data_IF_531189330985
#
_entry.id   IF_531189330985
#
_cell.length_a   1.000
_cell.length_b   1.000
_cell.length_c   1.000
_cell.angle_alpha   90.00
_cell.angle_beta   90.00
_cell.angle_gamma   90.00
#
_symmetry.space_group_name_H-M   'P 1'
#
loop_
_entity.id
_entity.type
_entity.pdbx_description
1 polymer ?
#
# COMPACT_ATOMS: atom_id res chain seq x y z
N UNK A 1 -6.21 8.43 21.71
CA UNK A 1 -6.20 7.38 20.26
C UNK A 1 -4.88 6.84 20.32
N UNK A 2 -4.49 6.22 19.75
CA UNK A 2 -3.41 5.02 20.07
C UNK A 2 -2.26 5.91 18.78
N UNK A 3 -1.29 5.64 18.99
CA UNK A 3 -0.38 6.92 18.04
C UNK A 3 -0.37 5.70 17.13
N UNK A 4 -0.04 6.29 15.67
CA UNK A 4 -0.15 5.67 14.19
C UNK A 4 1.03 4.76 14.38
N UNK A 5 1.46 3.32 14.06
CA UNK A 5 2.29 2.64 13.71
C UNK A 5 2.60 2.85 11.96
N UNK A 6 4.18 2.79 12.53
CA UNK A 6 4.82 3.37 11.01
C UNK A 6 5.53 1.72 10.92
N UNK A 7 5.17 0.99 9.55
CA UNK A 7 5.79 -0.23 8.77
C UNK A 7 6.40 -0.56 7.59
N UNK A 8 7.60 -0.93 7.62
CA UNK A 8 7.63 -0.75 6.65
C UNK A 8 6.85 -2.39 5.55
N UNK A 9 6.86 -1.98 4.07
CA UNK A 9 6.32 -2.93 3.40
C UNK A 9 5.55 -2.06 2.11
N UNK A 10 4.61 -3.06 1.41
CA UNK A 10 3.50 -2.40 -0.10
C UNK A 10 2.27 -2.79 0.93
N UNK A 11 1.42 -1.52 0.33
CA UNK A 11 0.12 -2.52 0.60
C UNK A 11 -0.85 -1.20 -0.39
N UNK A 12 -1.58 -2.95 -0.94
CA UNK A 12 -2.72 -2.58 -2.18
C UNK A 12 -4.04 -2.64 -1.39
N UNK A 13 -5.34 -2.16 -1.90
CA UNK A 13 -6.47 -2.01 -1.60
C UNK A 13 -7.51 -2.62 -2.91
N UNK A 14 -7.92 -3.56 -2.74
CA UNK A 14 -9.16 -3.99 -3.69
C UNK A 14 -10.41 -3.63 -2.94
N UNK A 15 -11.28 -2.62 -4.00
CA UNK A 15 -12.01 -2.08 -3.25
C UNK A 15 -11.96 -1.78 -1.53
N UNK A 16 -12.99 -1.93 -0.58
CA UNK A 16 -12.55 -1.38 0.98
C UNK A 16 -11.62 -2.05 1.52
N UNK A 17 -10.80 -3.16 1.05
CA UNK A 17 -9.94 -3.86 1.84
C UNK A 17 -8.60 -3.92 1.16
N UNK A 18 -7.88 -4.11 2.31
CA UNK A 18 -5.68 -3.80 2.32
C UNK A 18 -5.53 -5.07 2.46
N UNK A 19 -4.26 -5.28 2.08
CA UNK A 19 -3.06 -6.17 1.70
C UNK A 19 -1.96 -5.57 1.94
N UNK A 20 -1.41 -5.89 3.10
CA UNK A 20 0.18 -5.07 3.72
C UNK A 20 1.04 -6.27 3.22
N UNK A 21 1.40 -6.09 1.94
CA UNK A 21 3.11 -6.95 1.66
C UNK A 21 4.08 -6.57 2.67
N UNK A 22 4.87 -7.83 3.75
CA UNK A 22 6.23 -7.18 3.56
C UNK A 22 7.37 -8.21 3.60
N UNK A 23 8.15 -7.93 3.96
CA UNK A 23 9.47 -8.82 3.93
C UNK A 23 10.73 -7.94 3.51
N UNK A 24 11.92 -8.41 2.79
CA UNK A 24 13.20 -7.51 2.71
C UNK A 24 13.44 -6.76 2.14
N UNK A 25 13.81 -5.83 1.97
CA UNK A 25 14.37 -5.12 0.43
C UNK A 25 14.45 -6.00 -0.65
N UNK A 26 13.93 -5.50 -1.58
CA UNK A 26 14.60 -6.43 -3.05
C UNK A 26 13.72 -7.76 -3.42
N UNK A 27 13.07 -7.93 -2.43
CA UNK A 27 11.71 -9.55 -2.22
C UNK A 27 10.70 -9.02 -3.42
N UNK A 28 10.66 -8.09 -4.18
CA UNK A 28 9.22 -7.69 -5.25
C UNK A 28 8.46 -7.20 -4.82
N UNK A 29 8.34 -6.72 -3.46
CA UNK A 29 6.10 -6.27 -3.14
C UNK A 29 6.17 -5.13 -4.16
N UNK A 30 7.06 -4.32 -4.10
CA UNK A 30 6.37 -2.81 -5.41
C UNK A 30 6.12 -3.55 -6.45
N UNK A 31 6.87 -4.52 -6.88
CA UNK A 31 6.60 -4.77 -8.21
C UNK A 31 5.42 -5.69 -8.19
N UNK A 32 5.16 -7.06 -7.22
CA UNK A 32 4.12 -7.58 -7.34
C UNK A 32 2.74 -6.47 -7.07
N UNK A 33 2.77 -5.38 -6.24
CA UNK A 33 1.81 -4.55 -6.06
C UNK A 33 1.63 -4.17 -7.74
N UNK A 34 2.68 -3.53 -8.22
CA UNK A 34 2.31 -3.01 -9.94
C UNK A 34 1.77 -3.47 -10.83
N UNK A 35 2.28 -5.12 -10.51
CA UNK A 35 1.79 -6.20 -11.39
C UNK A 35 0.20 -6.59 -11.01
N UNK A 36 -0.45 -6.34 -9.71
CA UNK A 36 -1.46 -6.66 -9.34
C UNK A 36 -2.44 -5.43 -9.74
N UNK A 37 -1.85 -4.36 -9.92
CA UNK A 37 -2.43 -2.81 -10.73
C UNK A 37 -2.86 -3.07 -12.10
N UNK A 38 -1.92 -3.03 -12.55
CA UNK A 38 -1.90 -3.60 -13.84
C UNK A 38 -2.25 -4.57 -14.65
N UNK A 39 -2.60 -5.93 -14.26
CA UNK A 39 -3.23 -7.15 -14.61
C UNK A 39 -4.86 -7.14 -13.60
N UNK A 40 -5.25 -6.11 -13.32
CA UNK A 40 -6.65 -5.97 -12.95
C UNK A 40 -7.37 -5.11 -13.74
N UNK A 41 -8.49 -5.41 -14.60
CA UNK A 41 -9.05 -5.19 -15.78
C UNK A 41 -10.37 -4.76 -14.51
N UNK A 42 -10.52 -4.76 -13.63
CA UNK A 42 -11.94 -3.93 -13.15
C UNK A 42 -11.26 -2.50 -12.49
N UNK A 43 -10.07 -2.05 -11.93
CA UNK A 43 -9.48 -1.25 -11.59
C UNK A 43 -9.84 -0.52 -10.09
N UNK A 44 -10.02 -2.04 -9.48
CA UNK A 44 -10.87 -1.58 -8.49
C UNK A 44 -9.22 -1.98 -7.27
N UNK A 45 -8.09 -2.26 -8.08
CA UNK A 45 -7.12 -2.59 -7.30
C UNK A 45 -6.10 -1.42 -7.44
N UNK A 46 -5.99 -0.39 -6.24
CA UNK A 46 -5.37 0.78 -5.74
C UNK A 46 -4.09 0.66 -5.21
N UNK A 47 -2.91 1.12 -4.91
CA UNK A 47 -1.95 1.39 -4.34
C UNK A 47 -2.75 2.44 -2.83
N UNK A 48 -2.12 1.76 -1.63
CA UNK A 48 -2.68 2.42 -0.58
C UNK A 48 -1.16 3.47 -0.01
N UNK A 49 -0.46 2.43 -0.36
CA UNK A 49 1.26 3.02 0.20
C UNK A 49 2.29 2.26 -0.65
N UNK A 50 3.37 3.09 -1.43
CA UNK A 50 5.11 1.92 -0.91
C UNK A 50 5.93 2.31 0.02
N UNK A 51 6.94 1.59 0.12
CA UNK A 51 8.22 1.40 1.43
C UNK A 51 7.39 1.68 2.42
N UNK A 52 6.47 2.98 2.92
CA UNK A 52 6.25 2.94 4.51
C UNK A 52 4.68 3.30 4.36
N UNK A 53 4.26 2.29 5.29
CA UNK A 53 2.63 2.49 5.59
C UNK A 53 2.48 2.97 7.46
N UNK A 54 1.51 3.53 7.33
CA UNK A 54 0.64 4.39 8.54
C UNK A 54 -0.33 3.18 8.70
N UNK A 55 -0.08 2.43 10.05
CA UNK A 55 -1.54 1.63 10.77
C UNK A 55 -2.35 2.60 11.45
N UNK A 56 -3.10 2.78 11.51
CA UNK A 56 -4.18 3.44 12.50
C UNK A 56 -4.96 2.96 13.12
N UNK A 57 -5.42 2.34 14.39
CA UNK A 57 -6.73 1.38 15.03
C UNK A 57 -7.97 2.99 15.32
N UNK A 58 -8.46 1.62 14.34
CA UNK A 58 -9.96 2.60 13.95
C UNK A 58 -11.03 1.59 14.35
N UNK A 59 -11.71 1.45 15.16
CA UNK A 59 -12.91 0.87 15.97
C UNK A 59 -12.17 -0.65 16.37
N UNK A 60 -12.65 -1.53 16.01
CA UNK A 60 -12.28 -3.41 16.06
C UNK A 60 -11.05 -3.64 15.01
N UNK A 61 -10.27 -2.35 14.11
CA UNK A 61 -9.84 -3.06 13.00
C UNK A 61 -8.42 -2.03 12.50
N UNK A 62 -7.43 -1.64 11.57
CA UNK A 62 -6.36 -1.23 10.99
C UNK A 62 -7.00 -1.03 10.00
N UNK A 63 -6.75 0.47 9.57
CA UNK A 63 -6.40 1.35 8.62
C UNK A 63 -5.07 1.68 8.38
N UNK A 64 -4.62 1.16 6.58
CA UNK A 64 -3.72 1.60 6.53
C UNK A 64 -3.67 3.24 5.71
N UNK A 65 -2.59 3.65 5.68
CA UNK A 65 -2.80 4.89 4.46
C UNK A 65 -1.00 5.20 4.01
N UNK A 66 -0.50 6.22 3.17
CA UNK A 66 0.40 6.60 2.81
C UNK A 66 0.82 7.78 3.87
N UNK A 67 1.97 8.14 4.13
CA UNK A 67 2.58 9.23 4.43
C UNK A 67 2.43 10.27 3.06
N UNK A 68 2.39 11.64 3.63
CA UNK A 68 2.05 12.60 3.02
C UNK A 68 2.83 12.98 1.90
N UNK A 69 4.41 12.51 1.78
CA UNK A 69 5.19 12.86 0.99
C UNK A 69 5.23 11.43 0.10
N UNK A 70 4.86 10.74 0.40
CA UNK A 70 5.29 9.08 -0.66
C UNK A 70 3.55 8.65 -0.58
N UNK A 71 2.27 9.52 -1.04
CA UNK A 71 1.38 9.17 -1.62
C UNK A 71 0.99 8.95 -2.84
N UNK A 72 0.81 7.81 -3.54
CA UNK A 72 0.31 7.49 -5.08
C UNK A 72 1.66 7.34 -5.64
N UNK A 73 2.93 7.32 -4.75
CA UNK A 73 4.04 7.20 -5.66
C UNK A 73 4.89 5.49 -5.09
N UNK A 74 5.48 5.10 -6.45
CA UNK A 74 5.89 3.55 -6.28
C UNK A 74 7.25 3.71 -6.57
N UNK A 75 8.47 3.27 -5.79
CA UNK A 75 9.00 2.89 -6.12
C UNK A 75 9.49 1.58 -7.26
N UNK A 76 9.67 1.70 -8.34
CA UNK A 76 10.35 0.48 -9.54
C UNK A 76 11.46 0.10 -9.56
N UNK A 77 12.04 -0.75 -9.02
CA UNK A 77 13.44 -0.56 -9.71
C UNK A 77 13.87 -0.63 -11.26
N UNK A 78 14.81 -0.12 -11.41
CA UNK A 78 14.80 0.25 -13.00
C UNK A 78 13.86 1.31 -13.93
N UNK A 79 13.08 1.50 -13.11
CA UNK A 79 11.99 2.32 -13.96
C UNK A 79 11.69 4.12 -13.14
N UNK A 80 12.68 3.98 -11.84
CA UNK A 80 12.79 5.15 -10.94
C UNK A 80 11.31 5.02 -9.96
N UNK A 81 10.74 6.46 -9.40
CA UNK A 81 9.61 6.56 -8.69
C UNK A 81 8.76 7.02 -9.98
N UNK A 82 7.19 6.30 -9.61
CA UNK A 82 5.88 6.28 -10.58
C UNK A 82 4.93 6.71 -9.95
N UNK A 83 4.33 7.38 -10.09
CA UNK A 83 2.74 8.11 -9.65
C UNK A 83 1.94 6.69 -10.15
N UNK A 84 1.16 5.79 -9.24
CA UNK A 84 -0.10 4.86 -9.59
C UNK A 84 -1.39 5.16 -9.02
N UNK A 85 -2.54 4.67 -9.47
CA UNK A 85 -3.81 5.26 -8.99
C UNK A 85 -3.80 4.53 -7.55
N UNK A 86 -4.18 5.68 -6.76
CA UNK A 86 -4.01 5.16 -5.53
C UNK A 86 -5.80 5.25 -4.80
N UNK A 87 -5.32 5.27 -3.28
CA UNK A 87 -6.59 5.15 -2.05
C UNK A 87 -5.70 5.78 -1.58
N UNK A 88 -6.47 6.93 -0.58
CA UNK A 88 -6.06 7.56 0.71
C UNK A 88 -5.90 6.92 2.23
N UNK A 89 -6.61 5.59 2.06
CA UNK A 89 -6.72 4.94 3.14
C UNK A 89 -7.57 3.34 3.07
N UNK A 90 -7.53 2.51 3.41
CA UNK A 90 -8.35 1.61 3.18
C UNK A 90 -8.47 0.57 4.33
N UNK A 91 -9.06 -0.77 4.78
CA UNK A 91 -9.08 -1.08 5.97
C UNK A 91 -8.40 -2.82 5.60
N UNK A 92 -7.38 -2.62 6.58
CA UNK A 92 -6.30 -3.78 6.48
C UNK A 92 -7.19 -5.00 6.98
N UNK A 93 -6.17 -5.66 5.84
CA UNK A 93 -7.27 -7.08 5.95
C UNK A 93 -6.92 -8.30 6.11
N UNK A 94 -5.34 -7.95 6.00
CA UNK A 94 -4.28 -9.21 5.23
C UNK A 94 -2.88 -8.60 5.53
N UNK A 95 -1.94 -9.16 6.07
CA UNK A 95 -0.75 -8.95 6.31
C UNK A 95 0.47 -10.00 5.81
#
# INVERSE_FOLDING_TARGET
MSSPLHVHGTCVACGTRAVLMRGPSGSGKSDLAFRLLRDDPSGETRIVADDRVVLSGVGNGLVASAPPALAGLVELRGLGLLAMPAVAEARLALI
#
